data_IF_432438932329
#
_entry.id   IF_432438932329
#
_cell.length_a   1.000
_cell.length_b   1.000
_cell.length_c   1.000
_cell.angle_alpha   90.00
_cell.angle_beta   90.00
_cell.angle_gamma   90.00
#
_symmetry.space_group_name_H-M   'P 1'
#
loop_
_entity.id
_entity.type
_entity.pdbx_description
1 polymer ?
#
# COMPACT_ATOMS: atom_id res chain seq x y z
N UNK A 1 -9.88 -5.42 -7.57
CA UNK A 1 -8.94 -5.03 -6.01
C UNK A 1 -8.60 -6.11 -5.34
N UNK A 2 -9.25 -7.63 -4.93
CA UNK A 2 -8.35 -8.79 -4.78
C UNK A 2 -7.57 -9.30 -5.06
N UNK A 3 -7.28 -9.09 -6.55
CA UNK A 3 -5.71 -9.50 -7.07
C UNK A 3 -4.79 -8.06 -6.91
N UNK A 4 -5.08 -6.86 -6.67
CA UNK A 4 -4.64 -5.55 -6.08
C UNK A 4 -3.78 -5.84 -4.65
N UNK A 5 -4.62 -6.04 -4.21
CA UNK A 5 -3.99 -6.23 -2.66
C UNK A 5 -3.29 -7.19 -2.85
N UNK A 6 -3.47 -8.27 -3.37
CA UNK A 6 -2.58 -9.74 -3.41
C UNK A 6 -1.06 -9.34 -4.02
N UNK A 7 -0.70 -8.74 -5.17
CA UNK A 7 0.05 -8.11 -5.66
C UNK A 7 1.07 -7.33 -4.45
N UNK A 8 0.12 -6.09 -3.73
CA UNK A 8 0.79 -5.26 -3.23
C UNK A 8 1.16 -5.94 -1.68
N UNK A 9 0.15 -7.31 -1.18
CA UNK A 9 0.79 -8.04 -0.06
C UNK A 9 2.06 -9.07 -0.57
N UNK A 10 2.59 -9.10 -2.22
CA UNK A 10 3.40 -9.73 -2.56
C UNK A 10 5.05 -8.76 -1.86
N UNK A 11 4.81 -7.82 -2.03
CA UNK A 11 6.42 -6.76 -1.41
C UNK A 11 6.75 -7.25 -0.02
N UNK A 12 7.70 -8.43 -0.04
CA UNK A 12 8.41 -8.41 1.28
C UNK A 12 9.56 -7.67 1.26
N UNK A 13 9.70 -7.38 2.08
CA UNK A 13 10.92 -6.50 2.54
C UNK A 13 11.51 -6.19 4.33
N UNK A 14 12.68 -6.20 4.82
CA UNK A 14 13.01 -6.74 6.03
C UNK A 14 12.54 -5.02 6.79
N UNK A 15 11.37 -5.85 7.80
CA UNK A 15 10.98 -4.40 8.60
C UNK A 15 9.77 -4.04 7.93
N UNK A 16 8.71 -4.61 7.12
CA UNK A 16 7.80 -4.35 6.36
C UNK A 16 6.52 -5.12 7.22
N UNK A 17 5.26 -4.76 7.27
CA UNK A 17 4.62 -5.71 8.12
C UNK A 17 2.97 -5.10 7.43
N UNK A 18 2.53 -6.24 7.03
CA UNK A 18 1.34 -5.65 5.95
C UNK A 18 0.18 -6.09 6.96
N UNK A 19 -0.70 -5.06 7.09
CA UNK A 19 -1.69 -5.01 8.38
C UNK A 19 -3.07 -5.02 7.71
N UNK A 20 -4.04 -5.04 8.11
CA UNK A 20 -5.47 -4.46 7.69
C UNK A 20 -5.74 -3.92 6.34
N UNK A 21 -6.86 -4.42 4.96
CA UNK A 21 -6.79 -3.67 4.38
C UNK A 21 -8.57 -3.21 4.30
N UNK A 22 -8.79 -2.23 3.63
CA UNK A 22 -10.39 -2.21 2.95
C UNK A 22 -10.61 -1.69 2.25
N UNK A 23 -11.40 -1.20 1.61
CA UNK A 23 -11.91 -0.40 0.04
C UNK A 23 -12.82 0.79 0.54
N UNK A 24 -12.26 1.82 0.33
CA UNK A 24 -13.17 2.88 0.69
C UNK A 24 -13.71 3.66 -0.67
N UNK A 25 -14.51 3.97 -0.96
CA UNK A 25 -15.52 4.69 -2.26
C UNK A 25 -14.57 5.85 -2.48
N UNK A 26 -14.08 6.35 -3.25
CA UNK A 26 -13.87 7.85 -3.64
C UNK A 26 -15.16 8.76 -4.57
N UNK A 27 -16.20 7.81 -4.91
CA UNK A 27 -17.22 8.58 -5.79
C UNK A 27 -17.46 7.93 -7.06
N UNK A 28 -18.30 8.22 -7.86
CA UNK A 28 -18.25 7.92 -9.20
C UNK A 28 -18.55 6.28 -9.14
N UNK A 29 -18.73 5.43 -8.22
CA UNK A 29 -18.86 4.08 -8.44
C UNK A 29 -17.34 3.21 -8.17
N UNK A 30 -16.05 4.72 -8.26
CA UNK A 30 -14.64 4.02 -8.21
C UNK A 30 -14.33 3.52 -6.28
N UNK A 31 -13.76 2.96 -6.31
CA UNK A 31 -12.98 2.56 -5.05
C UNK A 31 -11.32 2.30 -4.70
N UNK A 32 -11.16 2.95 -3.84
CA UNK A 32 -9.46 2.83 -3.74
C UNK A 32 -9.40 1.87 -2.88
N UNK A 33 -8.09 1.19 -2.70
CA UNK A 33 -7.44 0.29 -1.86
C UNK A 33 -7.08 0.82 -0.62
N UNK A 34 -7.43 0.89 0.55
CA UNK A 34 -6.57 1.04 2.12
C UNK A 34 -6.18 0.44 2.79
N UNK A 35 -4.88 0.15 2.61
CA UNK A 35 -4.27 -0.66 3.03
C UNK A 35 -2.87 -0.37 4.20
N UNK A 36 -3.20 -0.88 5.85
CA UNK A 36 -2.02 -0.55 6.71
C UNK A 36 -0.85 -1.52 6.43
N UNK A 37 0.18 -0.73 6.91
CA UNK A 37 1.63 -0.97 6.84
C UNK A 37 2.12 -0.61 7.94
N UNK A 38 3.23 -1.65 8.99
CA UNK A 38 4.22 -0.91 9.77
C UNK A 38 5.09 -1.38 9.16
N UNK A 39 6.28 -0.13 9.64
CA UNK A 39 7.67 0.01 8.62
C UNK A 39 8.51 -0.23 9.43
N UNK A 40 9.44 -0.62 9.62
CA UNK A 40 11.05 -0.05 10.30
C UNK A 40 11.84 0.94 10.04
N UNK A 41 11.89 2.19 10.21
CA UNK A 41 12.15 3.39 10.05
C UNK A 41 13.85 3.28 9.68
N UNK A 42 14.67 2.62 9.98
CA UNK A 42 16.03 2.10 9.84
C UNK A 42 16.06 1.21 8.26
N UNK A 43 15.46 0.66 8.42
CA UNK A 43 15.34 -0.18 6.78
C UNK A 43 14.70 -0.29 6.18
N UNK A 44 13.37 0.65 6.11
CA UNK A 44 12.23 0.53 5.09
C UNK A 44 12.18 2.02 4.72
N UNK A 45 12.31 2.51 3.75
CA UNK A 45 12.21 3.71 2.96
C UNK A 45 10.70 3.46 2.60
N UNK A 46 9.93 4.46 2.81
CA UNK A 46 8.56 4.62 2.28
C UNK A 46 8.36 4.88 0.60
N UNK A 47 9.04 6.07 0.29
CA UNK A 47 9.68 6.00 -1.20
C UNK A 47 9.44 4.93 -1.63
N UNK A 48 10.67 3.80 -1.54
CA UNK A 48 10.60 3.16 -2.36
C UNK A 48 10.27 1.81 -2.00
N UNK A 49 8.98 1.92 -0.81
CA UNK A 49 7.73 1.18 -0.75
C UNK A 49 6.53 1.54 -1.85
N UNK A 50 6.67 2.82 -1.97
CA UNK A 50 5.55 3.31 -2.89
C UNK A 50 5.91 3.42 -4.51
N UNK A 51 7.49 3.36 -4.47
CA UNK A 51 7.62 2.82 -6.18
C UNK A 51 7.54 1.75 -6.29
N UNK A 52 7.34 0.49 -5.29
CA UNK A 52 7.26 -0.71 -5.87
C UNK A 52 6.00 -1.07 -5.90
N UNK A 53 5.19 -0.22 -5.30
CA UNK A 53 3.60 -0.49 -5.78
C UNK A 53 3.13 0.05 -6.51
N UNK A 54 3.97 0.90 -7.12
CA UNK A 54 3.55 1.99 -8.73
C UNK A 54 3.78 0.51 -9.76
N UNK A 55 4.70 0.20 -9.44
CA UNK A 55 5.19 -0.73 -10.44
C UNK A 55 4.62 -2.25 -11.19
N UNK A 56 3.13 -1.91 -10.27
CA UNK A 56 2.14 -2.68 -10.70
C UNK A 56 1.11 -1.83 -11.88
N UNK A 57 1.90 -0.71 -12.57
CA UNK A 57 1.13 -0.21 -13.60
C UNK A 57 -0.56 -1.15 -13.82
N UNK A 58 -0.89 -2.40 -13.81
CA UNK A 58 -1.90 -2.84 -14.58
C UNK A 58 -3.15 -2.80 -13.56
N UNK A 59 -2.78 -2.35 -12.09
CA UNK A 59 -3.53 -2.13 -11.22
C UNK A 59 -4.05 -1.02 -10.47
N UNK A 60 -2.59 -0.59 -10.27
CA UNK A 60 -1.65 0.73 -9.86
C UNK A 60 -1.86 2.18 -10.36
N UNK A 61 -3.15 3.10 -10.04
CA UNK A 61 -3.17 4.27 -11.01
C UNK A 61 -2.23 5.55 -10.11
N UNK A 62 -2.12 5.40 -8.95
CA UNK A 62 -1.19 6.34 -7.86
C UNK A 62 -1.67 5.60 -6.70
N UNK A 63 -0.13 6.04 -5.83
CA UNK A 63 -0.04 5.81 -4.40
C UNK A 63 0.11 7.47 -3.41
N UNK A 64 -1.07 6.57 -2.51
CA UNK A 64 -1.05 8.06 -1.54
C UNK A 64 -0.97 7.76 -0.12
N UNK A 65 -0.14 8.23 0.95
CA UNK A 65 -0.27 8.15 2.25
C UNK A 65 -1.38 9.11 2.45
N UNK A 66 -2.29 7.38 3.43
CA UNK A 66 -3.66 8.23 4.00
C UNK A 66 -3.92 8.97 5.13
N UNK A 67 -2.92 8.09 5.99
CA UNK A 67 -2.24 8.27 7.71
C UNK A 67 -0.97 8.28 7.89
N UNK A 68 -0.01 9.00 8.87
CA UNK A 68 1.44 8.21 9.07
C UNK A 68 1.44 8.35 10.92
N UNK A 69 1.79 7.59 11.21
CA UNK A 69 1.60 7.52 12.83
C UNK A 69 2.67 6.94 13.32
N UNK A 70 3.47 7.36 14.24
CA UNK A 70 4.97 6.76 14.94
C UNK A 70 3.95 5.90 16.34
N UNK A 71 4.70 4.88 16.29
CA UNK A 71 4.48 3.11 16.84
C UNK A 71 5.79 3.16 17.94
#
# INVERSE_FOLDING_TARGET
MKEMENNVRTIEMDGLLWGASKLVPVGYGIQKLQIMCVIENEKVSIDLLQEKIEEFEDFVQSVDIAAFNKI
#
